data_IF_299986034193
#
_entry.id   IF_299986034193
#
_cell.length_a   1.000
_cell.length_b   1.000
_cell.length_c   1.000
_cell.angle_alpha   90.00
_cell.angle_beta   90.00
_cell.angle_gamma   90.00
#
_symmetry.space_group_name_H-M   'P 1'
#
loop_
_entity.id
_entity.type
_entity.pdbx_description
1 polymer ?
#
# COMPACT_ATOMS: atom_id res chain seq x y z
N UNK A 1 8.68 12.69 40.59
CA UNK A 1 8.11 10.90 40.79
C UNK A 1 8.75 10.52 41.71
N UNK A 2 8.01 10.12 42.57
CA UNK A 2 9.21 9.82 43.65
C UNK A 2 9.72 7.84 43.07
N UNK A 3 10.53 7.55 43.86
CA UNK A 3 10.91 6.82 43.88
C UNK A 3 10.31 5.20 44.01
N UNK A 4 9.19 5.37 45.02
CA UNK A 4 8.21 4.71 45.35
C UNK A 4 6.91 4.40 44.26
N UNK A 5 7.08 5.42 43.59
CA UNK A 5 5.66 5.38 42.23
C UNK A 5 6.59 4.68 41.19
N UNK A 6 8.09 4.82 40.38
CA UNK A 6 8.57 4.34 39.96
C UNK A 6 8.34 2.50 39.56
N UNK A 7 8.24 2.20 41.26
CA UNK A 7 8.21 0.34 41.48
C UNK A 7 7.08 0.10 40.94
N UNK A 8 6.20 0.73 42.04
CA UNK A 8 4.92 0.31 41.52
C UNK A 8 4.20 0.61 40.05
N UNK A 9 4.41 1.41 38.98
CA UNK A 9 4.15 1.69 37.71
C UNK A 9 4.90 0.56 37.40
N UNK A 10 6.27 -0.08 37.15
CA UNK A 10 6.86 -0.95 36.81
C UNK A 10 6.31 -2.49 36.58
N UNK A 11 5.75 -2.47 38.70
CA UNK A 11 4.90 -3.54 38.98
C UNK A 11 3.53 -3.86 38.18
N UNK A 12 2.56 -2.51 38.14
CA UNK A 12 1.36 -2.62 37.36
C UNK A 12 1.74 -3.07 35.52
N UNK A 13 2.79 -2.20 35.20
CA UNK A 13 2.80 -2.67 33.83
C UNK A 13 3.61 -4.63 33.60
N UNK A 14 4.67 -5.11 34.62
CA UNK A 14 4.62 -6.61 34.43
C UNK A 14 3.29 -7.41 34.86
N UNK A 15 2.67 -6.57 35.00
CA UNK A 15 0.94 -7.47 35.62
C UNK A 15 0.35 -7.71 33.94
N UNK A 16 0.13 -6.73 34.06
CA UNK A 16 -0.70 -6.17 32.04
C UNK A 16 -0.44 -7.56 31.49
N UNK A 17 0.75 -7.67 31.28
CA UNK A 17 1.81 -8.34 29.68
C UNK A 17 1.39 -9.66 30.53
N UNK A 18 1.26 -10.27 31.64
CA UNK A 18 1.28 -11.61 32.12
C UNK A 18 -0.22 -11.97 32.24
N UNK A 19 -1.01 -10.95 32.29
CA UNK A 19 -2.74 -12.01 31.72
C UNK A 19 -3.22 -11.94 29.84
N UNK A 20 -2.39 -11.20 29.17
CA UNK A 20 -2.67 -11.69 27.88
C UNK A 20 -2.07 -13.44 27.45
N UNK A 21 -1.85 -13.88 27.83
CA UNK A 21 -1.37 -15.74 28.00
C UNK A 21 -2.26 -16.74 27.94
N UNK A 22 -4.03 -16.13 28.33
CA UNK A 22 -5.30 -16.90 28.62
C UNK A 22 -5.77 -17.08 27.83
N UNK A 23 -5.48 -16.39 26.36
CA UNK A 23 -6.99 -16.32 25.86
C UNK A 23 -6.91 -17.08 23.90
N UNK A 24 -6.43 -17.83 24.13
CA UNK A 24 -5.87 -18.18 22.60
C UNK A 24 -5.51 -20.07 22.48
N UNK A 25 -7.26 -20.55 22.09
CA UNK A 25 -7.07 -21.87 21.85
C UNK A 25 -8.83 -21.70 21.23
N UNK A 26 -8.55 -21.57 19.66
CA UNK A 26 -9.93 -21.86 18.87
C UNK A 26 -9.37 -22.59 18.12
N UNK A 27 -10.28 -23.83 17.63
CA UNK A 27 -10.10 -25.20 17.34
C UNK A 27 -11.01 -25.38 15.95
N UNK A 28 -10.10 -25.94 14.72
CA UNK A 28 -11.12 -26.44 14.01
C UNK A 28 -10.66 -25.29 12.73
N UNK A 29 -10.47 -26.05 11.36
CA UNK A 29 -10.81 -27.64 11.00
C UNK A 29 -9.81 -27.50 9.80
N UNK A 30 -8.97 -28.80 9.07
CA UNK A 30 -8.77 -29.41 8.36
C UNK A 30 -8.61 -28.92 6.62
N UNK A 31 -7.60 -29.22 5.94
CA UNK A 31 -8.13 -28.86 4.65
C UNK A 31 -8.00 -30.33 3.87
N UNK A 32 -9.03 -29.79 2.49
CA UNK A 32 -8.51 -31.59 1.77
C UNK A 32 -9.10 -31.10 0.39
N UNK A 33 -7.98 -31.33 -0.65
CA UNK A 33 -7.97 -30.81 -1.97
C UNK A 33 -7.06 -31.05 -2.78
N UNK A 34 -6.35 -32.33 -2.82
CA UNK A 34 -5.77 -32.65 -4.06
C UNK A 34 -6.71 -32.71 -5.78
N UNK A 35 -6.21 -31.73 -6.75
CA UNK A 35 -6.58 -31.91 -8.14
C UNK A 35 -4.76 -31.45 -8.89
N UNK A 36 -4.03 -31.89 -8.89
CA UNK A 36 -3.16 -31.97 -10.87
C UNK A 36 -3.48 -32.93 -11.19
N UNK A 37 -3.82 -33.23 -13.21
CA UNK A 37 -3.06 -33.07 -13.60
C UNK A 37 -3.64 -32.46 -14.73
N UNK A 38 -2.90 -31.50 -16.25
CA UNK A 38 -1.68 -32.34 -17.10
C UNK A 38 -0.97 -31.02 -17.91
N UNK A 39 -0.01 -31.64 -18.10
CA UNK A 39 1.27 -30.85 -19.07
C UNK A 39 0.00 -30.99 -20.12
N UNK A 40 0.56 -29.60 -20.57
CA UNK A 40 0.59 -29.92 -22.33
C UNK A 40 1.82 -28.45 -22.58
N UNK A 41 2.95 -28.80 -23.70
CA UNK A 41 3.76 -27.45 -24.28
C UNK A 41 3.12 -27.83 -25.10
N UNK A 42 3.24 -26.30 -25.59
CA UNK A 42 3.20 -25.75 -27.52
C UNK A 42 3.77 -24.37 -27.06
N UNK A 43 5.25 -24.50 -27.71
CA UNK A 43 5.87 -23.55 -28.56
C UNK A 43 4.96 -22.63 -29.40
N UNK A 44 4.86 -21.41 -29.09
CA UNK A 44 4.36 -20.75 -30.58
C UNK A 44 4.50 -18.84 -30.49
N UNK A 45 6.04 -18.81 -30.98
CA UNK A 45 6.47 -17.25 -31.32
C UNK A 45 5.56 -16.81 -31.75
N UNK A 46 4.54 -15.68 -31.36
CA UNK A 46 4.04 -14.42 -32.01
C UNK A 46 4.00 -13.44 -31.88
N UNK A 47 4.95 -12.35 -31.95
CA UNK A 47 4.79 -11.00 -31.99
C UNK A 47 3.34 -10.56 -32.16
N UNK A 48 2.84 -9.34 -31.29
CA UNK A 48 1.59 -9.38 -31.53
C UNK A 48 1.01 -7.97 -30.86
N UNK A 49 1.82 -6.75 -31.10
CA UNK A 49 1.49 -5.75 -30.26
C UNK A 49 -0.04 -4.95 -30.55
N UNK A 50 -0.89 -5.29 -29.84
CA UNK A 50 -2.08 -4.80 -30.29
C UNK A 50 -2.96 -3.62 -29.00
N UNK A 51 -2.62 -3.07 -29.70
CA UNK A 51 -3.07 -1.18 -29.39
C UNK A 51 -4.71 -1.77 -29.49
N UNK A 52 -5.08 -1.98 -28.70
CA UNK A 52 -7.18 -2.65 -28.58
C UNK A 52 -7.50 -0.93 -28.10
N UNK A 53 -7.37 -0.29 -28.56
CA UNK A 53 -8.04 1.50 -28.59
C UNK A 53 -9.20 0.88 -28.45
N UNK A 54 -9.62 0.41 -27.40
CA UNK A 54 -11.70 0.07 -27.56
C UNK A 54 -12.11 1.65 -27.07
N UNK A 55 -12.10 2.37 -28.22
CA UNK A 55 -12.72 4.02 -28.34
C UNK A 55 -14.48 3.74 -27.61
N UNK A 56 -14.79 3.83 -26.49
CA UNK A 56 -16.39 3.75 -26.14
C UNK A 56 -16.90 3.30 -24.97
N UNK A 57 -16.21 2.87 -23.84
CA UNK A 57 -16.84 2.59 -22.53
C UNK A 57 -16.03 4.25 -22.21
N UNK A 58 -16.74 4.68 -21.07
CA UNK A 58 -16.38 6.19 -20.28
C UNK A 58 -15.62 5.17 -19.14
N UNK A 59 -14.58 4.89 -19.18
CA UNK A 59 -14.03 4.12 -17.82
C UNK A 59 -14.31 5.41 -16.76
N UNK A 60 -14.13 4.99 -15.37
CA UNK A 60 -14.33 5.46 -14.35
C UNK A 60 -12.74 6.01 -14.12
N UNK A 61 -12.99 7.57 -14.23
CA UNK A 61 -11.68 8.51 -13.61
C UNK A 61 -11.50 7.80 -12.42
N UNK A 62 -10.60 7.28 -12.13
CA UNK A 62 -9.23 6.60 -11.21
C UNK A 62 -8.56 7.53 -10.40
N UNK A 63 -8.79 8.17 -9.32
CA UNK A 63 -7.18 8.72 -8.24
C UNK A 63 -6.64 8.18 -7.85
N UNK A 64 -5.01 8.20 -8.09
CA UNK A 64 -4.19 7.61 -7.29
C UNK A 64 -3.25 8.64 -6.55
N UNK A 65 -3.56 8.38 -5.12
CA UNK A 65 -2.64 9.24 -4.66
C UNK A 65 -1.15 9.11 -4.04
N UNK A 66 -0.18 10.09 -4.56
CA UNK A 66 1.07 9.65 -4.42
C UNK A 66 1.57 11.15 -3.19
N UNK A 67 2.17 10.78 -2.34
CA UNK A 67 3.27 11.21 -1.49
C UNK A 67 4.35 11.71 -2.00
N UNK A 68 4.48 13.08 -2.24
CA UNK A 68 5.76 13.82 -2.88
C UNK A 68 6.28 15.10 -2.25
N UNK A 69 7.33 15.12 -2.78
CA UNK A 69 8.49 16.74 -2.05
C UNK A 69 7.51 18.01 -2.57
N UNK A 70 7.62 19.00 -1.72
CA UNK A 70 6.69 19.60 -2.40
C UNK A 70 6.36 20.36 -3.86
N UNK A 71 5.69 20.18 -5.11
CA UNK A 71 5.04 21.09 -5.98
C UNK A 71 4.08 21.75 -5.98
N UNK A 72 4.23 22.66 -7.56
CA UNK A 72 3.65 23.28 -8.01
C UNK A 72 1.82 22.80 -8.53
N UNK A 73 2.07 21.56 -9.00
CA UNK A 73 1.31 20.98 -9.98
C UNK A 73 0.57 19.62 -8.71
N UNK A 74 -0.73 20.06 -8.80
CA UNK A 74 -1.49 19.38 -7.47
C UNK A 74 -2.00 18.26 -8.33
N UNK A 75 -2.41 17.84 -9.29
CA UNK A 75 -3.20 17.02 -10.17
C UNK A 75 -2.11 16.15 -11.78
N UNK A 76 -2.09 15.56 -12.05
CA UNK A 76 -0.65 15.28 -13.37
C UNK A 76 -1.51 15.60 -14.25
N UNK A 77 -2.25 15.89 -14.19
CA UNK A 77 -3.79 16.22 -16.09
C UNK A 77 -3.14 17.95 -16.28
N UNK A 78 -2.26 18.24 -15.41
CA UNK A 78 -1.87 19.87 -15.74
C UNK A 78 -0.43 19.68 -16.32
N UNK A 79 -0.20 18.12 -16.32
CA UNK A 79 1.06 18.41 -17.56
C UNK A 79 0.67 17.06 -18.66
N UNK A 80 1.44 17.60 -19.54
CA UNK A 80 0.88 17.38 -21.22
C UNK A 80 1.12 15.85 -21.00
N UNK A 81 1.81 14.99 -20.04
CA UNK A 81 2.15 13.39 -19.83
C UNK A 81 0.97 13.09 -19.02
N UNK A 82 0.69 13.56 -18.46
CA UNK A 82 -0.89 12.80 -17.70
C UNK A 82 -1.77 13.22 -18.05
N UNK A 83 -1.96 14.39 -18.92
CA UNK A 83 -3.09 14.16 -19.77
C UNK A 83 -3.25 13.32 -20.52
N UNK A 84 -2.30 12.84 -21.49
CA UNK A 84 -2.05 11.49 -22.15
C UNK A 84 -2.41 9.82 -20.80
N UNK A 85 -1.96 9.90 -20.18
CA UNK A 85 -2.03 8.75 -18.92
C UNK A 85 -3.88 8.76 -18.47
N UNK A 86 -4.68 10.14 -18.66
CA UNK A 86 -6.29 10.37 -18.18
C UNK A 86 -7.30 9.66 -19.64
N UNK A 87 -6.38 10.03 -20.92
CA UNK A 87 -7.25 9.81 -22.00
C UNK A 87 -7.22 8.44 -22.41
N UNK A 88 -5.77 7.73 -22.12
CA UNK A 88 -5.86 6.53 -22.33
C UNK A 88 -6.40 5.33 -21.16
N UNK A 89 -5.82 5.71 -20.13
CA UNK A 89 -5.80 4.96 -18.77
C UNK A 89 -7.06 5.11 -18.05
N UNK A 90 -7.31 6.51 -17.78
CA UNK A 90 -8.54 7.13 -17.17
C UNK A 90 -8.08 7.34 -15.80
N UNK A 91 -6.73 7.24 -15.82
CA UNK A 91 -5.55 7.57 -14.25
C UNK A 91 -5.32 8.95 -14.05
N UNK A 92 -5.99 9.58 -13.00
CA UNK A 92 -5.24 10.76 -12.45
C UNK A 92 -4.27 10.59 -11.34
N UNK A 93 -3.11 11.00 -11.24
CA UNK A 93 -2.28 11.27 -10.28
C UNK A 93 -2.79 12.63 -9.25
N UNK A 94 -3.07 12.13 -7.93
CA UNK A 94 -3.18 13.63 -7.04
C UNK A 94 -1.55 13.71 -6.11
N UNK A 95 -0.84 14.71 -6.27
CA UNK A 95 0.64 14.82 -5.79
C UNK A 95 -0.20 15.23 -4.36
N UNK A 96 0.13 14.65 -3.16
CA UNK A 96 -0.06 14.86 -2.01
C UNK A 96 1.01 15.35 -1.10
N UNK A 97 1.83 17.02 -1.51
CA UNK A 97 2.89 16.91 -0.85
C UNK A 97 2.87 16.71 0.62
N UNK A 98 4.29 16.40 0.89
CA UNK A 98 4.61 15.90 2.68
C UNK A 98 5.15 17.40 3.01
N UNK A 99 5.32 17.17 4.36
CA UNK A 99 5.82 18.51 5.49
C UNK A 99 6.86 17.78 6.08
N UNK A 100 7.54 18.36 6.42
CA UNK A 100 8.80 17.84 7.77
C UNK A 100 9.53 16.17 6.98
N UNK A 101 9.93 15.64 7.47
CA UNK A 101 10.61 14.32 7.46
C UNK A 101 9.57 13.53 6.75
N UNK A 102 10.03 12.63 5.24
CA UNK A 102 9.03 11.92 5.17
C UNK A 102 9.15 10.23 5.57
N UNK A 103 10.49 10.30 6.22
CA UNK A 103 10.34 8.86 7.15
C UNK A 103 9.33 8.83 8.14
N UNK A 104 9.19 9.72 8.69
CA UNK A 104 8.51 10.12 9.77
C UNK A 104 6.98 10.07 9.14
N UNK A 105 6.82 10.69 8.81
CA UNK A 105 5.27 10.22 7.65
C UNK A 105 4.72 8.91 7.15
N UNK A 106 6.20 8.72 6.56
CA UNK A 106 6.23 7.11 6.43
C UNK A 106 5.73 5.89 7.36
N UNK A 107 6.37 6.14 8.28
CA UNK A 107 6.53 5.50 9.48
C UNK A 107 4.95 5.87 10.63
N UNK A 108 4.24 6.75 10.14
CA UNK A 108 2.88 6.69 10.45
C UNK A 108 1.62 5.95 9.87
N UNK A 109 1.95 6.84 8.56
CA UNK A 109 1.35 5.86 7.73
C UNK A 109 1.31 4.44 7.86
N UNK A 110 2.20 3.98 8.27
CA UNK A 110 2.75 2.29 8.13
C UNK A 110 1.90 1.50 9.91
N UNK A 111 2.17 2.71 10.75
CA UNK A 111 1.75 2.62 12.07
C UNK A 111 -0.06 2.71 11.90
N UNK A 112 -0.53 3.54 11.16
CA UNK A 112 -1.95 3.80 10.61
C UNK A 112 -2.78 2.75 10.06
N UNK A 113 -1.79 2.01 9.14
CA UNK A 113 -2.60 1.36 8.16
C UNK A 113 -2.88 1.81 6.93
N UNK A 114 -2.86 3.31 6.60
CA UNK A 114 -2.76 4.21 6.14
C UNK A 114 -2.03 4.42 4.48
N UNK A 115 -1.60 3.37 3.63
CA UNK A 115 -0.44 3.23 2.78
C UNK A 115 -1.43 3.92 1.24
N UNK A 116 -0.35 4.92 0.74
CA UNK A 116 -0.37 5.07 -0.78
C UNK A 116 -0.68 3.87 -1.61
N UNK A 117 -0.68 4.10 -2.96
CA UNK A 117 -1.10 2.95 -3.87
C UNK A 117 0.26 2.65 -4.52
N UNK A 118 1.02 3.85 -4.27
CA UNK A 118 1.91 4.05 -5.05
C UNK A 118 3.28 4.13 -4.13
N UNK A 119 4.15 3.95 -3.36
CA UNK A 119 5.28 4.52 -2.92
C UNK A 119 7.14 4.88 -4.04
N UNK A 120 7.59 5.71 -3.69
CA UNK A 120 8.75 5.40 -4.20
C UNK A 120 9.74 5.09 -3.17
N UNK A 121 10.95 4.23 -3.37
CA UNK A 121 11.50 3.44 -2.35
C UNK A 121 12.57 4.18 -2.84
N UNK A 122 13.45 4.75 -3.86
CA UNK A 122 14.45 5.24 -4.31
C UNK A 122 14.77 6.39 -3.56
N UNK A 123 15.60 6.41 -2.16
CA UNK A 123 16.19 7.23 -1.35
C UNK A 123 15.65 8.21 -0.45
N UNK A 124 14.14 7.05 -0.18
CA UNK A 124 13.09 8.41 0.49
C UNK A 124 11.93 7.01 1.15
N UNK A 125 12.80 6.51 2.04
CA UNK A 125 12.82 5.36 2.84
C UNK A 125 11.18 4.82 3.43
N UNK A 126 10.67 3.72 3.10
CA UNK A 126 9.84 3.00 3.72
C UNK A 126 10.46 1.98 4.88
N UNK A 127 11.56 2.39 5.46
CA UNK A 127 12.31 1.94 6.98
C UNK A 127 13.33 3.07 7.05
#
# INVERSE_FOLDING_TARGET
>A
MDFKGRRVLAMILLLMILLTFIGGCGKGNEPAGSKTPSDQSSSGDADGSGDGDKAGEERPLYVIKRLTSPTKIKMSDETVIGEYIKEKFGIVFEFVPYTGDIREKQNLMLAAGDYDEIQDMQREDMV
#
